data_IF_994640508587
#
_entry.id   IF_994640508587
#
_cell.length_a   1.000
_cell.length_b   1.000
_cell.length_c   1.000
_cell.angle_alpha   90.00
_cell.angle_beta   90.00
_cell.angle_gamma   90.00
#
_symmetry.space_group_name_H-M   'P 1'
#
loop_
_entity.id
_entity.type
_entity.pdbx_description
1 polymer ?
#
# COMPACT_ATOMS: atom_id res chain seq x y z
N UNK A 1 -5.36 -31.74 -43.93
CA UNK A 1 -6.17 -30.69 -43.13
C UNK A 1 -5.42 -29.92 -42.10
N UNK A 2 -4.98 -28.87 -42.19
CA UNK A 2 -4.72 -27.57 -41.45
C UNK A 2 -3.58 -27.96 -40.72
N UNK A 3 -2.18 -26.77 -40.38
CA UNK A 3 -1.76 -25.80 -40.47
C UNK A 3 -1.63 -25.29 -39.13
N UNK A 4 -0.40 -25.14 -39.31
CA UNK A 4 0.54 -24.46 -38.49
C UNK A 4 0.52 -22.74 -38.38
N UNK A 5 0.45 -22.35 -36.40
CA UNK A 5 -0.04 -20.63 -36.61
C UNK A 5 1.16 -20.41 -36.11
N UNK A 6 2.21 -19.85 -37.11
CA UNK A 6 3.50 -18.61 -36.67
C UNK A 6 2.73 -17.29 -35.99
N UNK A 7 3.58 -16.94 -34.75
CA UNK A 7 3.95 -15.25 -34.63
C UNK A 7 3.91 -14.34 -35.47
N UNK A 8 2.62 -13.27 -34.88
CA UNK A 8 2.75 -11.87 -36.14
C UNK A 8 3.72 -10.99 -35.67
N UNK A 9 4.67 -10.51 -36.50
CA UNK A 9 5.69 -9.69 -36.15
C UNK A 9 4.71 -8.35 -36.12
N UNK A 10 4.97 -7.30 -35.57
CA UNK A 10 4.28 -5.65 -35.19
C UNK A 10 5.80 -4.31 -35.42
N UNK A 11 4.80 -3.82 -36.47
CA UNK A 11 5.82 -3.03 -37.23
C UNK A 11 5.71 -1.81 -36.34
N UNK A 12 7.00 -1.37 -36.19
CA UNK A 12 7.52 0.09 -35.78
C UNK A 12 7.37 0.65 -36.88
N UNK A 13 6.80 1.97 -36.61
CA UNK A 13 6.69 3.26 -37.60
C UNK A 13 6.51 4.50 -37.18
N UNK A 14 7.67 5.34 -37.08
CA UNK A 14 8.43 6.68 -36.57
C UNK A 14 7.82 7.69 -37.93
N UNK A 15 6.97 8.36 -37.66
CA UNK A 15 6.89 9.91 -38.30
C UNK A 15 5.83 10.65 -37.59
N UNK A 16 5.73 11.74 -36.82
CA UNK A 16 5.44 13.29 -37.65
C UNK A 16 6.03 14.27 -36.68
N UNK A 17 7.08 15.05 -37.08
CA UNK A 17 7.34 16.50 -36.99
C UNK A 17 6.20 17.14 -37.85
N UNK A 18 5.55 18.38 -37.59
CA UNK A 18 5.17 19.40 -37.68
C UNK A 18 5.41 20.48 -36.80
N UNK A 19 5.41 21.63 -37.25
CA UNK A 19 6.24 22.72 -37.08
C UNK A 19 5.89 23.74 -36.18
N UNK A 20 7.01 24.67 -35.51
CA UNK A 20 7.05 26.15 -35.04
C UNK A 20 6.05 26.70 -36.00
N UNK A 21 5.23 27.14 -34.86
CA UNK A 21 4.57 28.85 -34.95
C UNK A 21 4.78 29.58 -33.45
N UNK A 22 5.01 30.21 -33.24
CA UNK A 22 5.55 31.46 -32.51
C UNK A 22 4.17 32.65 -32.94
N UNK A 23 3.36 32.86 -31.99
CA UNK A 23 2.06 33.74 -31.59
C UNK A 23 2.06 34.05 -30.27
N UNK A 24 2.66 35.76 -30.11
CA UNK A 24 1.99 36.68 -29.12
C UNK A 24 0.48 36.85 -29.28
N UNK A 25 -0.18 36.78 -28.66
CA UNK A 25 -1.45 37.91 -28.05
C UNK A 25 -1.61 38.30 -27.05
N UNK A 26 -1.55 39.02 -26.26
CA UNK A 26 -1.60 39.87 -25.27
C UNK A 26 -3.60 40.31 -25.11
N UNK A 27 -4.22 40.10 -23.77
CA UNK A 27 -5.17 40.62 -23.81
C UNK A 27 -6.14 39.87 -22.98
N UNK A 28 -6.60 40.27 -21.75
CA UNK A 28 -7.62 40.50 -21.22
C UNK A 28 -9.04 39.28 -20.79
N UNK A 29 -9.23 39.74 -19.47
CA UNK A 29 -10.79 39.45 -18.95
C UNK A 29 -11.04 37.75 -18.22
N UNK A 30 -10.76 37.56 -17.12
CA UNK A 30 -11.55 37.04 -15.89
C UNK A 30 -12.95 36.01 -17.03
N UNK A 31 -13.24 34.66 -16.27
CA UNK A 31 -13.97 33.47 -16.37
C UNK A 31 -13.54 32.67 -15.16
N UNK A 32 -14.52 33.18 -14.42
CA UNK A 32 -14.68 32.14 -13.12
C UNK A 32 -14.47 30.54 -13.06
N UNK A 33 -13.94 30.07 -12.49
CA UNK A 33 -14.84 28.66 -11.56
C UNK A 33 -15.15 27.70 -11.85
N UNK A 34 -14.36 26.26 -12.30
CA UNK A 34 -14.73 25.43 -11.89
C UNK A 34 -14.40 24.52 -11.36
N UNK A 35 -14.78 24.01 -10.55
CA UNK A 35 -14.36 22.50 -9.41
C UNK A 35 -13.22 21.80 -9.92
N UNK A 36 -12.45 21.61 -8.90
CA UNK A 36 -11.31 20.27 -9.03
C UNK A 36 -10.96 20.06 -7.91
N UNK A 37 -11.48 19.85 -6.97
CA UNK A 37 -11.21 18.48 -5.58
C UNK A 37 -11.18 17.74 -5.90
N UNK A 38 -9.83 17.44 -6.19
CA UNK A 38 -9.68 16.10 -6.39
C UNK A 38 -8.74 16.21 -4.73
N UNK A 39 -9.64 15.75 -3.65
CA UNK A 39 -9.61 15.26 -2.34
C UNK A 39 -8.80 14.11 -2.83
N UNK A 40 -7.58 14.00 -2.74
CA UNK A 40 -6.88 13.34 -2.66
C UNK A 40 -7.00 12.89 -1.53
N UNK A 41 -7.76 11.69 -0.96
CA UNK A 41 -7.82 10.86 0.52
C UNK A 41 -6.08 9.99 0.03
N UNK A 42 -5.26 10.74 1.42
CA UNK A 42 -4.38 9.87 1.42
C UNK A 42 -4.61 8.65 1.50
N UNK A 43 -3.58 7.68 1.24
CA UNK A 43 -3.79 6.11 1.12
C UNK A 43 -4.13 5.48 2.74
N UNK A 44 -5.34 5.46 2.75
CA UNK A 44 -6.18 4.84 4.12
C UNK A 44 -5.22 3.87 4.91
N UNK A 45 -4.20 3.10 3.89
CA UNK A 45 -3.43 2.12 4.43
C UNK A 45 -2.64 2.51 5.38
N UNK A 46 -2.08 4.15 5.72
CA UNK A 46 -1.14 4.47 6.72
C UNK A 46 -2.18 4.19 8.45
N UNK A 47 -2.86 3.86 8.67
CA UNK A 47 -3.92 3.95 10.27
C UNK A 47 -2.97 3.09 11.19
N UNK A 48 -2.66 3.62 12.10
CA UNK A 48 -2.04 2.75 13.24
C UNK A 48 -1.79 1.66 13.12
N UNK A 49 -0.50 1.06 13.61
CA UNK A 49 -0.24 -0.32 14.09
C UNK A 49 -1.10 -0.64 15.06
N UNK A 50 -1.77 -1.98 15.10
CA UNK A 50 -2.13 -3.03 15.86
C UNK A 50 -1.72 -3.99 16.23
N UNK A 51 -1.84 -4.50 17.50
CA UNK A 51 -1.82 -5.87 18.01
C UNK A 51 -2.87 -6.87 18.37
N UNK A 52 -2.92 -7.58 17.98
CA UNK A 52 -3.74 -8.91 18.06
C UNK A 52 -3.60 -10.36 18.69
N UNK A 53 -3.80 -10.89 19.76
CA UNK A 53 -3.54 -12.08 20.26
C UNK A 53 -5.18 -13.12 19.78
N UNK A 54 -4.95 -13.67 18.96
CA UNK A 54 -6.26 -14.75 18.75
C UNK A 54 -5.59 -16.23 19.03
N UNK A 55 -6.72 -16.50 19.31
CA UNK A 55 -6.70 -18.22 20.49
C UNK A 55 -7.63 -18.78 19.87
N UNK A 56 -7.71 -19.70 18.71
CA UNK A 56 -8.81 -20.25 18.20
C UNK A 56 -10.04 -19.61 18.04
N UNK A 57 -10.28 -18.44 17.88
CA UNK A 57 -11.27 -17.20 17.44
C UNK A 57 -12.04 -17.84 16.50
N UNK A 58 -13.56 -17.52 16.61
CA UNK A 58 -14.28 -17.49 14.89
C UNK A 58 -13.87 -16.37 14.36
N UNK A 59 -13.69 -17.08 12.79
CA UNK A 59 -13.32 -16.00 11.75
C UNK A 59 -14.32 -15.01 11.47
N UNK A 60 -15.57 -15.36 11.77
CA UNK A 60 -16.56 -13.72 11.39
C UNK A 60 -16.49 -13.00 12.50
N UNK A 61 -16.62 -13.14 13.96
CA UNK A 61 -16.60 -12.58 14.78
C UNK A 61 -15.26 -11.59 14.89
N UNK A 62 -13.51 -12.60 14.37
CA UNK A 62 -12.82 -11.42 13.90
C UNK A 62 -12.86 -10.30 13.10
N UNK A 63 -13.58 -10.63 12.22
CA UNK A 63 -13.72 -9.79 11.05
C UNK A 63 -14.80 -8.68 11.41
N UNK A 64 -15.84 -9.39 12.23
CA UNK A 64 -16.43 -8.11 12.35
C UNK A 64 -16.18 -7.33 13.74
N UNK A 65 -15.23 -7.20 13.93
CA UNK A 65 -13.87 -6.41 14.70
C UNK A 65 -13.56 -5.50 13.38
N UNK A 66 -13.19 -5.73 12.31
CA UNK A 66 -12.41 -5.16 11.57
C UNK A 66 -13.39 -4.27 10.92
N UNK A 67 -15.02 -4.57 10.62
CA UNK A 67 -15.79 -3.36 10.39
C UNK A 67 -15.76 -1.90 10.91
N UNK A 68 -15.51 -2.35 12.27
CA UNK A 68 -15.21 -0.92 13.35
C UNK A 68 -14.57 -0.34 13.12
N UNK A 69 -13.05 -1.04 12.79
CA UNK A 69 -11.70 -0.25 12.40
C UNK A 69 -11.54 0.22 11.41
N UNK A 70 -11.97 -0.41 10.36
CA UNK A 70 -11.90 -0.13 9.39
C UNK A 70 -13.09 0.87 8.82
N UNK A 71 -14.02 1.30 9.23
CA UNK A 71 -14.82 1.87 9.02
C UNK A 71 -16.16 1.78 7.89
N UNK A 72 -15.76 0.60 7.25
CA UNK A 72 -16.36 0.03 6.18
C UNK A 72 -16.92 -1.41 6.28
N UNK A 73 -18.25 -1.36 5.44
CA UNK A 73 -18.75 -2.74 5.97
C UNK A 73 -18.29 -3.69 4.86
N UNK A 74 -18.24 -4.89 5.89
CA UNK A 74 -17.28 -6.17 5.57
C UNK A 74 -18.57 -6.68 5.22
N UNK A 75 -18.32 -7.91 3.35
CA UNK A 75 -19.43 -8.26 2.98
C UNK A 75 -18.56 -9.66 2.88
N UNK A 76 -18.64 -11.03 3.45
CA UNK A 76 -18.52 -12.33 3.66
C UNK A 76 -19.22 -13.21 2.95
N UNK A 77 -18.43 -13.88 2.05
CA UNK A 77 -18.59 -15.24 1.28
C UNK A 77 -19.24 -16.24 2.03
N UNK A 78 -20.33 -16.79 2.48
CA UNK A 78 -21.11 -17.91 3.43
C UNK A 78 -20.06 -19.18 2.91
N UNK A 79 -18.99 -19.14 2.34
CA UNK A 79 -18.04 -20.11 2.22
C UNK A 79 -17.18 -20.18 3.10
N UNK A 80 -16.62 -18.80 3.57
CA UNK A 80 -15.82 -18.30 4.35
C UNK A 80 -15.92 -18.53 5.76
N UNK A 81 -15.39 -19.98 6.50
CA UNK A 81 -15.72 -20.49 7.75
C UNK A 81 -14.46 -21.13 8.85
N UNK A 82 -14.28 -21.14 10.06
CA UNK A 82 -13.06 -21.34 10.20
C UNK A 82 -12.77 -20.79 11.58
N UNK A 83 -11.73 -21.72 12.29
CA UNK A 83 -10.89 -20.91 13.26
C UNK A 83 -9.64 -20.59 13.01
N UNK A 84 -9.35 -18.99 13.44
CA UNK A 84 -7.97 -18.83 13.46
C UNK A 84 -6.95 -18.55 14.91
N UNK A 85 -5.64 -18.91 14.56
CA UNK A 85 -4.91 -18.77 15.58
C UNK A 85 -3.65 -18.30 14.99
N UNK A 86 -3.31 -17.00 15.52
CA UNK A 86 -2.88 -15.80 15.43
C UNK A 86 -2.28 -14.96 16.00
N UNK A 87 -0.74 -15.06 16.76
CA UNK A 87 -0.42 -13.40 17.20
C UNK A 87 0.47 -12.47 16.68
N UNK A 88 -0.05 -11.43 16.43
CA UNK A 88 0.21 -10.47 16.18
C UNK A 88 0.49 -9.12 16.23
N UNK A 89 1.83 -8.50 16.73
CA UNK A 89 2.71 -6.80 17.62
C UNK A 89 2.68 -6.34 16.77
N UNK A 90 2.05 -4.97 16.52
CA UNK A 90 2.63 -3.58 16.00
C UNK A 90 2.38 -4.03 14.47
N UNK A 91 1.24 -4.70 13.90
CA UNK A 91 1.37 -4.75 12.39
C UNK A 91 0.32 -3.75 11.85
N UNK A 92 0.01 -3.26 10.63
CA UNK A 92 -0.87 -2.91 10.11
C UNK A 92 -2.31 -3.57 9.82
N UNK A 93 -3.09 -3.26 10.14
CA UNK A 93 -4.62 -3.61 9.57
C UNK A 93 -5.01 -4.51 8.38
N UNK A 94 -4.19 -4.29 7.50
CA UNK A 94 -4.41 -5.12 6.06
C UNK A 94 -3.20 -6.01 6.20
N UNK A 95 -2.09 -5.75 6.93
CA UNK A 95 -1.38 -7.41 7.07
C UNK A 95 -2.39 -8.35 7.97
N UNK A 96 -2.43 -7.85 8.93
CA UNK A 96 -3.27 -9.04 9.26
C UNK A 96 -4.45 -9.51 9.29
N UNK A 97 -5.36 -9.02 8.10
CA UNK A 97 -6.28 -9.59 7.52
C UNK A 97 -5.49 -10.12 6.20
N UNK A 98 -4.46 -9.93 6.29
CA UNK A 98 -3.51 -11.37 4.96
C UNK A 98 -3.21 -12.29 6.45
N UNK A 99 -2.68 -12.03 6.87
CA UNK A 99 -2.37 -13.44 8.27
C UNK A 99 -3.83 -14.23 8.70
N UNK A 100 -4.57 -13.35 8.53
CA UNK A 100 -6.19 -14.59 9.35
C UNK A 100 -6.55 -15.05 8.24
N UNK A 101 -6.78 -14.54 6.94
CA UNK A 101 -6.97 -14.95 5.15
C UNK A 101 -6.11 -16.18 5.34
N UNK A 102 -4.86 -15.94 5.33
CA UNK A 102 -3.98 -17.27 5.06
C UNK A 102 -4.44 -18.58 5.84
N UNK A 103 -4.55 -18.28 6.97
CA UNK A 103 -4.47 -19.28 7.89
C UNK A 103 -6.43 -20.18 7.67
N UNK A 104 -6.92 -19.33 7.31
CA UNK A 104 -8.46 -19.56 6.74
C UNK A 104 -8.44 -20.12 5.79
N UNK A 105 -8.17 -19.63 4.72
CA UNK A 105 -8.29 -20.25 3.19
C UNK A 105 -8.75 -19.05 2.38
N UNK A 106 -9.14 -17.79 3.03
CA UNK A 106 -9.90 -16.25 2.58
C UNK A 106 -8.66 -15.70 1.87
N UNK A 107 -9.44 -14.47 1.13
CA UNK A 107 -8.60 -13.34 0.28
C UNK A 107 -9.96 -12.27 0.18
N UNK A 108 -9.28 -11.05 0.86
CA UNK A 108 -10.01 -9.84 0.63
C UNK A 108 -9.91 -9.29 0.00
N UNK A 109 -10.60 -8.14 -0.62
CA UNK A 109 -10.23 -6.84 -0.93
C UNK A 109 -11.30 -5.74 -1.16
N UNK A 110 -10.06 -4.73 -0.49
CA UNK A 110 -11.20 -3.62 -0.19
C UNK A 110 -11.77 -2.92 -1.76
N UNK A 111 -12.57 -2.47 -1.66
CA UNK A 111 -13.33 -1.95 -2.75
C UNK A 111 -12.90 -0.14 -2.67
N UNK A 112 -12.22 -0.01 -3.76
CA UNK A 112 -11.88 1.63 -3.62
C UNK A 112 -13.17 2.45 -4.18
N UNK A 113 -13.97 2.22 -4.65
CA UNK A 113 -15.30 2.84 -5.17
C UNK A 113 -15.92 3.10 -3.80
N UNK A 114 -16.60 4.15 -4.01
CA UNK A 114 -17.12 4.48 -2.73
C UNK A 114 -18.45 4.02 -3.12
N UNK A 115 -19.66 3.11 -2.19
CA UNK A 115 -18.99 3.28 -0.45
C UNK A 115 -17.91 2.03 -0.74
N UNK A 116 -16.59 2.52 0.26
CA UNK A 116 -15.78 1.01 0.68
C UNK A 116 -16.43 0.29 0.84
N UNK A 117 -15.86 -1.15 0.90
CA UNK A 117 -16.57 -2.33 1.24
C UNK A 117 -15.10 -3.11 1.16
N UNK A 118 -15.19 -4.14 2.56
CA UNK A 118 -14.28 -5.37 2.30
C UNK A 118 -14.96 -6.27 2.48
N UNK A 119 -14.09 -7.18 1.07
CA UNK A 119 -14.89 -8.41 0.18
C UNK A 119 -14.33 -9.13 0.79
N UNK A 120 -14.66 -10.33 1.13
CA UNK A 120 -13.81 -11.92 1.64
C UNK A 120 -14.31 -12.53 1.04
N UNK A 121 -14.02 -13.48 0.43
CA UNK A 121 -13.60 -14.28 -0.21
C UNK A 121 -12.82 -16.07 0.19
N UNK A 122 -13.53 -17.17 -0.53
CA UNK A 122 -12.76 -17.94 -0.49
C UNK A 122 -11.61 -17.94 -1.26
N UNK A 123 -10.44 -18.31 -0.82
CA UNK A 123 -9.01 -18.44 -1.74
C UNK A 123 -9.11 -19.36 -2.50
N UNK A 124 -9.74 -18.44 -4.01
CA UNK A 124 -9.25 -19.80 -4.97
C UNK A 124 -7.88 -20.09 -5.12
N UNK A 125 -7.58 -22.14 -4.96
CA UNK A 125 -6.18 -22.10 -5.17
C UNK A 125 -5.66 -22.27 -6.47
N UNK A 126 -6.19 -21.18 -7.33
CA UNK A 126 -5.70 -20.87 -8.72
C UNK A 126 -4.41 -19.71 -8.40
N UNK A 127 -3.10 -20.19 -8.63
CA UNK A 127 -1.74 -19.33 -8.52
C UNK A 127 -1.20 -19.00 -7.34
N UNK A 128 -1.19 -20.15 -6.52
CA UNK A 128 -0.16 -19.95 -5.38
C UNK A 128 1.44 -19.46 -5.60
N UNK A 129 2.09 -18.91 -5.15
CA UNK A 129 3.31 -18.34 -5.48
C UNK A 129 4.08 -19.60 -5.08
N UNK A 130 4.41 -20.52 -4.98
CA UNK A 130 4.99 -21.93 -5.02
C UNK A 130 6.34 -21.31 -3.78
N UNK A 131 6.23 -22.20 -2.80
CA UNK A 131 6.73 -21.91 -1.76
C UNK A 131 7.20 -20.37 -0.70
N UNK A 132 5.53 -19.69 -0.70
CA UNK A 132 5.73 -18.48 0.44
C UNK A 132 4.62 -18.58 1.11
N UNK A 133 3.43 -19.84 1.06
CA UNK A 133 3.29 -19.95 2.10
C UNK A 133 3.36 -21.21 2.96
N UNK A 134 4.55 -21.15 3.58
CA UNK A 134 5.48 -22.19 4.60
C UNK A 134 5.10 -21.10 5.46
N UNK A 135 4.77 -21.54 6.73
CA UNK A 135 4.67 -20.50 8.64
C UNK A 135 5.97 -20.32 8.72
N UNK A 136 5.88 -19.10 9.13
CA UNK A 136 7.00 -18.81 9.77
C UNK A 136 6.98 -17.86 11.08
N UNK A 137 8.08 -18.56 11.81
CA UNK A 137 7.43 -17.70 13.34
C UNK A 137 8.96 -15.97 13.15
N UNK A 138 8.20 -15.39 13.57
CA UNK A 138 9.17 -14.12 13.43
C UNK A 138 9.57 -13.17 14.81
N UNK A 139 10.28 -13.03 15.27
CA UNK A 139 10.52 -12.63 16.63
C UNK A 139 11.52 -11.27 16.33
N UNK A 140 11.30 -9.93 16.14
CA UNK A 140 12.31 -9.17 15.79
C UNK A 140 11.93 -7.99 17.09
N UNK A 141 12.77 -7.82 17.91
CA UNK A 141 12.82 -6.72 18.63
C UNK A 141 14.00 -6.30 18.94
N UNK A 142 14.18 -4.50 18.14
CA UNK A 142 15.42 -3.94 17.73
C UNK A 142 16.27 -4.73 17.03
N UNK A 143 15.88 -5.61 16.10
CA UNK A 143 17.25 -6.15 15.19
C UNK A 143 17.05 -5.59 13.58
N UNK A 144 18.47 -5.47 13.61
CA UNK A 144 18.26 -4.38 11.97
C UNK A 144 17.36 -5.06 10.98
N UNK A 145 16.82 -4.71 10.03
CA UNK A 145 15.70 -4.85 9.10
C UNK A 145 16.49 -6.11 8.12
N UNK A 146 17.95 -5.82 7.91
CA UNK A 146 18.55 -6.62 6.59
C UNK A 146 18.77 -8.09 7.80
N UNK A 147 18.21 -8.28 8.66
CA UNK A 147 18.49 -9.97 9.80
C UNK A 147 17.37 -10.31 9.85
N UNK A 148 16.26 -9.54 9.88
CA UNK A 148 14.77 -9.75 9.63
C UNK A 148 14.14 -10.62 8.42
N UNK A 149 14.91 -9.91 7.49
CA UNK A 149 14.69 -10.01 6.43
C UNK A 149 15.67 -11.28 5.50
N UNK A 150 16.45 -11.65 6.22
CA UNK A 150 16.96 -12.54 6.17
C UNK A 150 17.38 -14.14 6.91
N UNK A 151 16.21 -13.75 8.08
CA UNK A 151 15.92 -14.79 8.72
C UNK A 151 14.58 -15.65 7.68
N UNK A 152 13.42 -14.64 7.11
CA UNK A 152 12.65 -15.10 6.43
C UNK A 152 13.05 -15.38 5.22
N UNK A 153 14.11 -15.19 4.59
CA UNK A 153 14.54 -15.58 2.74
C UNK A 153 15.28 -17.67 3.50
N UNK A 154 15.93 -17.48 4.93
CA UNK A 154 16.43 -18.35 4.79
C UNK A 154 15.17 -19.86 5.35
N UNK A 155 14.28 -19.18 5.98
CA UNK A 155 13.48 -20.06 6.42
C UNK A 155 12.58 -20.70 5.32
N UNK A 156 12.87 -19.95 4.12
CA UNK A 156 11.88 -20.22 2.74
C UNK A 156 13.11 -21.06 1.80
N UNK A 157 14.20 -20.86 2.20
CA UNK A 157 15.07 -21.99 1.44
C UNK A 157 15.54 -21.17 0.58
N UNK A 158 15.36 -19.46 0.17
CA UNK A 158 15.79 -18.57 -0.57
C UNK A 158 16.83 -17.61 -0.30
N UNK A 159 17.86 -17.67 -1.26
CA UNK A 159 18.81 -16.35 -1.44
C UNK A 159 18.08 -14.99 -1.56
N UNK A 160 18.58 -14.02 -0.51
CA UNK A 160 18.38 -13.00 -0.44
C UNK A 160 19.61 -11.94 -1.06
N UNK A 161 18.63 -10.73 -1.91
CA UNK A 161 19.41 -9.85 -2.62
C UNK A 161 18.69 -8.62 -2.29
N UNK A 162 19.33 -8.08 -1.23
CA UNK A 162 18.91 -6.85 -0.52
C UNK A 162 19.46 -5.43 -1.57
N UNK A 163 18.52 -4.43 -2.31
CA UNK A 163 18.88 -3.08 -3.15
C UNK A 163 18.85 -2.12 -2.57
N UNK A 164 19.26 -2.31 -1.26
CA UNK A 164 19.12 -0.85 -0.52
C UNK A 164 19.96 -1.10 0.72
N UNK A 165 19.68 0.43 1.68
CA UNK A 165 20.14 -0.04 3.25
C UNK A 165 18.61 -0.30 4.12
N UNK A 166 19.28 -1.09 4.50
CA UNK A 166 18.18 -2.31 5.75
C UNK A 166 18.49 -1.88 7.20
N UNK A 167 19.75 -1.04 7.21
CA UNK A 167 20.16 -1.48 8.81
C UNK A 167 19.13 -0.54 10.36
N UNK A 168 18.23 -0.03 9.79
CA UNK A 168 16.93 0.30 10.85
C UNK A 168 16.28 -0.54 11.77
N UNK A 169 16.44 -0.45 12.91
CA UNK A 169 15.65 -1.67 13.74
C UNK A 169 13.92 -2.02 13.84
N UNK A 170 14.10 -3.03 13.53
CA UNK A 170 12.24 -2.97 13.04
C UNK A 170 11.89 -4.02 14.85
N UNK A 171 10.60 -4.18 15.18
CA UNK A 171 10.08 -4.28 16.24
C UNK A 171 8.74 -5.10 15.76
N UNK A 172 8.66 -6.38 15.48
CA UNK A 172 7.63 -7.24 14.99
C UNK A 172 7.46 -8.79 15.66
N UNK A 173 6.50 -8.97 16.20
CA UNK A 173 6.47 -10.38 16.39
C UNK A 173 5.10 -11.07 15.38
N UNK A 174 5.69 -12.21 14.64
CA UNK A 174 4.31 -12.68 13.71
C UNK A 174 5.12 -13.95 14.34
N UNK A 175 3.33 -15.16 14.61
CA UNK A 175 3.89 -16.45 14.96
C UNK A 175 2.72 -17.39 14.38
N UNK A 176 3.39 -18.08 13.20
CA UNK A 176 2.38 -19.25 12.65
C UNK A 176 2.15 -18.43 11.04
N UNK A 177 2.18 -17.52 10.84
CA UNK A 177 2.22 -16.42 9.43
C UNK A 177 2.66 -17.30 8.15
N UNK A 178 2.42 -16.94 7.17
CA UNK A 178 3.31 -17.38 5.60
C UNK A 178 4.66 -16.51 5.75
N UNK A 179 5.36 -16.81 5.12
CA UNK A 179 6.35 -16.02 4.64
C UNK A 179 5.98 -14.82 3.42
N UNK A 180 5.08 -15.28 3.21
CA UNK A 180 4.38 -13.86 2.10
C UNK A 180 4.34 -12.91 2.90
N UNK A 181 3.61 -13.01 3.73
CA UNK A 181 2.71 -11.89 4.95
C UNK A 181 3.66 -11.60 5.76
N UNK A 182 5.00 -12.57 6.23
CA UNK A 182 6.14 -11.46 6.99
C UNK A 182 6.73 -10.76 6.47
N UNK A 183 7.19 -11.04 4.96
CA UNK A 183 7.42 -10.22 4.01
C UNK A 183 7.00 -8.73 3.61
N UNK A 184 5.47 -8.97 3.54
CA UNK A 184 4.54 -7.98 3.47
C UNK A 184 4.90 -7.03 4.63
N UNK A 185 4.76 -7.18 6.19
CA UNK A 185 4.89 -6.78 7.36
C UNK A 185 6.07 -5.75 7.01
N UNK A 186 7.25 -6.69 6.98
CA UNK A 186 8.29 -5.90 6.98
C UNK A 186 8.70 -4.61 5.90
N UNK A 187 8.22 -4.94 4.81
CA UNK A 187 8.58 -4.04 4.05
C UNK A 187 7.28 -2.71 4.19
N UNK A 188 5.83 -3.16 4.65
CA UNK A 188 5.23 -2.24 4.85
C UNK A 188 5.86 -1.03 5.88
N UNK A 189 6.60 -1.33 6.92
CA UNK A 189 7.52 -0.69 8.02
C UNK A 189 8.74 0.04 7.41
N UNK A 190 9.03 -0.40 6.12
CA UNK A 190 10.37 0.01 5.75
C UNK A 190 10.13 0.41 4.37
N UNK A 191 9.06 0.82 4.42
CA UNK A 191 8.71 1.33 2.92
C UNK A 191 9.62 0.76 1.75
N UNK A 192 9.60 -0.69 1.51
CA UNK A 192 9.78 -1.33 0.80
C UNK A 192 9.10 -2.38 -0.26
N UNK A 193 9.58 -2.46 -1.64
CA UNK A 193 8.97 -3.81 -2.24
C UNK A 193 10.09 -4.80 -2.62
N UNK A 194 9.21 -6.11 -2.30
CA UNK A 194 9.93 -7.28 -2.89
C UNK A 194 9.02 -8.13 -3.81
N UNK A 195 10.08 -8.88 -4.43
CA UNK A 195 9.72 -9.52 -5.73
C UNK A 195 10.97 -10.88 -5.76
N UNK A 196 10.07 -11.84 -6.13
CA UNK A 196 10.72 -13.17 -6.79
C UNK A 196 11.54 -12.88 -8.26
N UNK A 197 12.44 -13.54 -8.45
CA UNK A 197 13.16 -14.01 -9.15
C UNK A 197 12.67 -14.89 -10.50
N UNK A 198 12.54 -14.80 -11.84
CA UNK A 198 11.93 -15.69 -12.79
C UNK A 198 12.15 -16.81 -12.21
N UNK A 199 13.13 -17.36 -11.69
CA UNK A 199 13.74 -18.41 -11.98
C UNK A 199 13.34 -18.89 -9.87
N UNK A 200 12.36 -18.06 -9.19
CA UNK A 200 12.17 -18.42 -7.66
C UNK A 200 12.67 -19.01 -7.17
N UNK A 201 14.56 -18.83 -7.38
CA UNK A 201 15.25 -18.84 -6.08
C UNK A 201 15.71 -17.69 -5.18
N UNK A 202 15.32 -16.73 -5.73
CA UNK A 202 15.86 -15.18 -5.25
C UNK A 202 14.78 -14.57 -5.03
N UNK A 203 14.73 -13.84 -3.70
CA UNK A 203 14.02 -12.74 -3.38
C UNK A 203 14.56 -11.53 -3.25
N UNK A 204 14.74 -10.71 -3.78
CA UNK A 204 14.53 -9.45 -4.23
C UNK A 204 14.01 -8.27 -3.27
N UNK A 205 14.44 -7.60 -2.43
CA UNK A 205 13.83 -6.62 -1.57
C UNK A 205 14.48 -5.21 -2.15
N UNK A 206 13.69 -4.08 -2.47
CA UNK A 206 14.28 -2.96 -2.60
C UNK A 206 13.52 -1.49 -2.32
N UNK A 207 13.99 -0.51 -1.91
CA UNK A 207 13.13 0.45 -1.18
C UNK A 207 12.01 0.21 -2.43
N UNK A 208 10.65 1.21 -1.69
CA UNK A 208 9.77 1.40 -2.58
C UNK A 208 10.37 3.20 -3.05
N UNK A 209 9.95 2.57 -4.33
CA UNK A 209 10.15 4.20 -5.23
C UNK A 209 9.40 5.45 -4.18
N UNK A 210 10.02 6.23 -3.16
CA UNK A 210 9.57 7.45 -2.83
C UNK A 210 8.90 8.35 -3.99
N UNK A 211 7.56 7.88 -3.72
CA UNK A 211 6.91 8.72 -4.66
C UNK A 211 7.20 10.37 -4.63
N UNK A 212 7.64 10.98 -5.45
CA UNK A 212 8.61 12.02 -5.40
C UNK A 212 7.53 13.44 -5.20
N UNK A 213 7.89 13.78 -3.75
CA UNK A 213 6.23 14.66 -3.76
C UNK A 213 6.92 15.45 -4.66
N UNK A 214 5.27 16.26 -5.71
CA UNK A 214 5.68 17.07 -6.78
C UNK A 214 6.12 18.61 -5.89
N UNK A 215 7.16 18.79 -6.20
CA UNK A 215 7.87 20.15 -5.70
C UNK A 215 7.28 21.45 -6.09
N UNK A 216 6.10 20.99 -5.91
CA UNK A 216 5.02 22.43 -5.54
C UNK A 216 5.59 23.58 -4.69
N UNK A 217 6.61 24.09 -5.21
CA UNK A 217 7.30 25.41 -4.55
C UNK A 217 6.39 25.76 -3.32
N UNK A 218 6.73 26.39 -2.63
CA UNK A 218 5.74 26.66 -1.15
C UNK A 218 6.31 28.15 -1.01
N UNK A 219 5.43 29.03 -1.95
CA UNK A 219 5.43 30.16 -1.72
C UNK A 219 4.84 30.42 -0.66
N UNK A 220 5.37 31.06 0.63
CA UNK A 220 5.45 32.09 1.78
C UNK A 220 3.73 32.56 1.81
N UNK A 221 2.61 32.42 1.76
CA UNK A 221 1.54 33.30 1.69
C UNK A 221 1.32 33.74 2.81
N UNK A 222 2.24 33.23 4.21
CA UNK A 222 2.21 33.62 5.56
C UNK A 222 2.72 35.38 5.42
N UNK A 223 2.84 35.68 4.50
CA UNK A 223 3.75 37.20 4.75
C UNK A 223 2.91 38.26 4.82
N UNK A 224 1.89 38.10 3.49
CA UNK A 224 1.01 38.71 2.49
C UNK A 224 -0.71 38.86 3.75
N UNK A 225 -0.72 37.69 4.14
CA UNK A 225 -2.13 37.81 5.24
C UNK A 225 -2.21 38.72 6.29
N UNK A 226 -0.37 38.90 6.86
CA UNK A 226 -0.38 39.85 8.32
C UNK A 226 -0.38 41.34 7.58
N UNK A 227 0.11 41.52 6.89
CA UNK A 227 0.08 43.41 6.05
C UNK A 227 -1.59 43.55 5.82
N UNK A 228 -2.88 42.77 5.35
CA UNK A 228 -3.68 43.39 4.85
C UNK A 228 -4.65 43.37 5.67
N UNK A 229 -4.14 42.84 7.06
CA UNK A 229 -5.14 42.76 8.34
C UNK A 229 -4.98 43.50 8.96
N UNK A 230 -3.57 44.20 8.75
CA UNK A 230 -3.05 45.38 9.78
C UNK A 230 -4.16 46.69 8.93
N UNK A 231 -3.87 46.34 8.01
CA UNK A 231 -4.86 48.19 7.24
C UNK A 231 -6.18 47.81 7.54
N UNK A 232 -6.75 46.87 8.15
CA UNK A 232 -8.13 46.84 8.31
C UNK A 232 -8.64 47.51 9.09
N UNK A 233 -7.90 47.45 10.18
CA UNK A 233 -8.00 47.66 11.88
C UNK A 233 -7.99 49.58 12.25
N UNK A 234 -7.08 49.75 11.21
CA UNK A 234 -6.66 51.11 11.56
C UNK A 234 -7.76 52.13 10.58
N UNK A 235 -8.76 52.05 9.88
CA UNK A 235 -9.70 52.40 8.83
C UNK A 235 -11.50 52.14 9.89
N UNK A 236 -11.35 51.04 11.47
CA UNK A 236 -12.56 51.53 12.11
C UNK A 236 -12.53 52.23 13.24
N UNK A 237 -11.10 52.57 13.63
CA UNK A 237 -10.96 53.79 15.01
C UNK A 237 -11.44 54.76 14.19
N UNK A 238 -11.21 55.48 13.08
CA UNK A 238 -11.34 56.86 12.93
C UNK A 238 -12.51 57.23 12.81
N UNK A 239 -13.57 56.37 12.79
CA UNK A 239 -15.36 57.11 12.97
C UNK A 239 -15.93 57.00 14.17
N UNK A 240 -15.14 57.06 15.02
CA UNK A 240 -15.96 57.13 16.61
C UNK A 240 -15.91 58.50 17.58
#
# INVERSE_FOLDING_TARGET
>A
MSRTIGPKPYPTTFRRSLPFRRSLVAGGLLTAALLGAAAQAAPEEQRDPISLDLASADLRDVLRTFEHMTESPVDVDPRVEGKVTVRLEKVRWSTALDAICEGSGCTWELTTTSPRRLKIRPRSTGLVQEGLDTPVDLIADGVPASEALTAVAKATGRELSLDGDFSAPVRVLLDGVSAATALKALCESLACEWALTREGNALRVRPAPRSVPVSGEARDVSGELRERLRLSLDLSLAEA
#
